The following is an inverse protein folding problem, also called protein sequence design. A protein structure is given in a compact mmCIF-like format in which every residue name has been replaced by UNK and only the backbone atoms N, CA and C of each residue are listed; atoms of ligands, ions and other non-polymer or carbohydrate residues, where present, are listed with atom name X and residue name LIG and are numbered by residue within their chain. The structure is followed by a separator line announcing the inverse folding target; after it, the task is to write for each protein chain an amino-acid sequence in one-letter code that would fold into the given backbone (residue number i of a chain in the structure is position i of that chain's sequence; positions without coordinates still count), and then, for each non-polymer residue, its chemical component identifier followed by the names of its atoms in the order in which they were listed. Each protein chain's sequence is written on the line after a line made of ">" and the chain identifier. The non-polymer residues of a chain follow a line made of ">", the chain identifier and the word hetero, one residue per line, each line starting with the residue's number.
data_IF_843737179857
#
_entry.id   IF_843737179857
#
_cell.length_a   1.000
_cell.length_b   1.000
_cell.length_c   1.000
_cell.angle_alpha   90.00
_cell.angle_beta   90.00
_cell.angle_gamma   90.00
#
_symmetry.space_group_name_H-M   'P 1'
#
loop_
_entity.id
_entity.type
_entity.pdbx_description
1 polymer ?
#
# COMPACT_ATOMS: atom_id res chain seq x y z
N UNK A 1 14.77 -13.95 -16.49
CA UNK A 1 14.08 -12.96 -16.53
C UNK A 1 13.41 -13.30 -14.56
N UNK A 2 12.63 -12.39 -13.84
CA UNK A 2 12.73 -11.85 -12.96
C UNK A 2 12.04 -12.80 -12.05
N UNK A 3 12.57 -14.53 -12.14
CA UNK A 3 12.11 -15.61 -11.31
C UNK A 3 10.75 -15.69 -11.25
N UNK A 4 9.53 -15.34 -11.86
CA UNK A 4 8.38 -15.27 -11.15
C UNK A 4 7.99 -14.51 -10.04
N UNK A 5 8.65 -13.75 -9.54
CA UNK A 5 8.28 -12.61 -8.77
C UNK A 5 7.39 -11.84 -8.84
N UNK A 6 6.58 -11.41 -7.74
CA UNK A 6 5.41 -10.19 -7.70
C UNK A 6 5.99 -9.36 -7.36
N UNK A 7 5.98 -8.06 -8.00
CA UNK A 7 6.37 -6.69 -7.86
C UNK A 7 4.92 -5.68 -8.74
N UNK A 8 5.49 -4.38 -8.19
CA UNK A 8 3.95 -3.59 -8.28
C UNK A 8 3.58 -3.80 -9.94
N UNK A 9 4.26 -4.28 -10.75
CA UNK A 9 3.69 -5.12 -12.23
C UNK A 9 2.53 -5.89 -12.06
N UNK A 10 1.97 -6.47 -11.01
CA UNK A 10 0.53 -6.75 -10.81
C UNK A 10 -0.61 -5.83 -10.41
N UNK A 11 -0.07 -5.09 -9.72
CA UNK A 11 -1.24 -3.99 -9.48
C UNK A 11 -1.58 -2.73 -9.72
N UNK A 12 -0.58 -2.32 -10.93
CA UNK A 12 -0.41 -1.26 -11.44
C UNK A 12 -0.78 -1.68 -13.25
N UNK A 13 -0.23 -2.38 -14.04
CA UNK A 13 -0.12 -2.79 -15.44
C UNK A 13 -1.09 -4.18 -15.58
N UNK A 14 -1.05 -4.98 -14.38
CA UNK A 14 -2.35 -6.75 -14.86
C UNK A 14 -3.60 -6.33 -14.33
N UNK A 15 -3.42 -5.89 -13.32
CA UNK A 15 -4.56 -5.51 -12.41
C UNK A 15 -5.80 -4.47 -12.99
N UNK A 16 -5.54 -3.88 -13.79
CA UNK A 16 -6.69 -2.82 -14.94
C UNK A 16 -7.27 -3.95 -15.94
N UNK A 17 -6.23 -4.66 -16.54
CA UNK A 17 -7.06 -5.34 -17.74
C UNK A 17 -7.72 -6.77 -16.99
N UNK A 18 -7.78 -7.28 -16.00
CA UNK A 18 -8.15 -8.07 -14.97
C UNK A 18 -9.42 -8.12 -14.16
N UNK A 19 -8.96 -6.53 -14.35
CA UNK A 19 -10.53 -5.97 -13.55
C UNK A 19 -12.09 -5.77 -14.14
N UNK A 20 -11.90 -5.49 -15.48
CA UNK A 20 -13.04 -5.79 -16.59
C UNK A 20 -13.20 -7.10 -16.75
N UNK A 21 -11.98 -8.07 -17.17
CA UNK A 21 -12.19 -9.28 -17.84
C UNK A 21 -12.75 -10.51 -16.67
N UNK A 22 -11.81 -10.16 -15.14
CA UNK A 22 -11.83 -11.12 -14.52
C UNK A 22 -12.04 -10.90 -13.43
N UNK A 23 -12.84 -9.97 -12.70
CA UNK A 23 -12.48 -9.35 -11.00
C UNK A 23 -12.49 -10.32 -9.71
N UNK A 24 -12.90 -11.42 -10.01
CA UNK A 24 -12.48 -12.55 -8.91
C UNK A 24 -10.99 -13.01 -9.06
N UNK A 25 -10.72 -12.85 -9.69
CA UNK A 25 -8.88 -13.02 -9.94
C UNK A 25 -8.22 -11.73 -9.16
N UNK A 26 -8.73 -10.55 -9.40
CA UNK A 26 -8.37 -8.89 -9.01
C UNK A 26 -8.46 -9.39 -7.79
N UNK A 27 -9.67 -9.88 -6.88
CA UNK A 27 -9.90 -10.14 -5.11
C UNK A 27 -9.14 -10.96 -5.36
N UNK A 28 -8.96 -12.05 -5.63
CA UNK A 28 -7.52 -12.92 -5.05
C UNK A 28 -6.01 -12.49 -5.10
N UNK A 29 -5.80 -11.74 -5.82
CA UNK A 29 -4.37 -10.80 -6.09
C UNK A 29 -4.44 -10.05 -4.74
N UNK A 30 -5.58 -9.38 -4.30
CA UNK A 30 -5.54 -8.47 -3.44
C UNK A 30 -5.50 -9.50 -1.64
N UNK A 31 -6.69 -10.50 -2.08
CA UNK A 31 -6.36 -11.33 -0.22
C UNK A 31 -4.69 -12.30 -0.34
N UNK A 32 -4.19 -12.16 -1.51
CA UNK A 32 -2.92 -12.65 -1.61
C UNK A 32 -1.44 -11.26 -0.76
N UNK A 33 -1.96 -10.38 -1.36
CA UNK A 33 -1.73 -8.83 -0.20
C UNK A 33 -1.63 -9.35 0.92
N UNK A 34 -3.42 -9.82 1.82
CA UNK A 34 -3.65 -9.37 2.88
C UNK A 34 -2.98 -10.52 3.66
N UNK A 35 -3.01 -11.94 3.29
CA UNK A 35 -2.23 -12.90 3.50
C UNK A 35 -0.50 -12.87 3.90
N UNK A 36 0.14 -11.65 3.40
CA UNK A 36 1.14 -11.21 3.61
C UNK A 36 1.32 -9.76 4.17
N UNK A 37 0.30 -9.60 5.20
CA UNK A 37 0.23 -8.22 5.59
C UNK A 37 1.28 -8.20 6.65
N UNK A 38 1.48 -9.24 7.89
CA UNK A 38 2.00 -9.52 9.14
C UNK A 38 3.79 -9.50 8.56
N UNK A 39 3.83 -9.89 7.61
CA UNK A 39 5.53 -10.03 6.72
C UNK A 39 5.81 -8.51 6.63
N UNK A 40 4.70 -7.59 5.86
CA UNK A 40 4.71 -6.17 5.60
C UNK A 40 5.56 -5.69 6.66
N UNK A 41 4.25 -5.09 7.98
CA UNK A 41 4.50 -5.34 9.59
C UNK A 41 6.16 -5.20 9.91
N UNK A 42 6.48 -6.55 9.64
CA UNK A 42 7.63 -6.65 10.41
C UNK A 42 8.26 -6.62 9.06
N UNK A 43 9.03 -6.06 7.83
CA UNK A 43 9.14 -5.48 7.34
C UNK A 43 9.75 -3.97 7.40
N UNK A 44 8.69 -2.89 7.70
CA UNK A 44 8.79 -1.66 8.12
C UNK A 44 9.15 -1.73 9.85
N UNK A 45 9.17 -2.66 10.46
CA UNK A 45 9.69 -3.14 12.04
C UNK A 45 11.35 -2.86 11.06
N UNK A 46 11.55 -4.08 10.68
CA UNK A 46 13.01 -4.16 9.54
C UNK A 46 13.68 -2.78 9.88
N UNK A 47 12.85 -1.83 9.20
CA UNK A 47 13.68 -0.67 8.74
C UNK A 47 13.47 0.60 9.72
N UNK A 48 12.45 0.54 11.10
CA UNK A 48 13.09 1.30 12.24
C UNK A 48 11.35 2.16 12.02
N UNK A 49 10.38 1.39 11.20
CA UNK A 49 9.35 2.45 10.76
C UNK A 49 7.84 1.58 11.02
N UNK A 50 7.15 2.50 11.20
CA UNK A 50 5.58 2.26 11.56
C UNK A 50 4.71 1.33 10.69
N UNK A 51 3.36 0.70 10.76
CA UNK A 51 2.81 0.33 9.79
C UNK A 51 2.93 -0.69 9.14
N UNK A 52 2.73 -0.92 8.05
CA UNK A 52 3.57 -2.16 6.88
C UNK A 52 4.51 -1.37 5.68
N UNK A 53 4.94 -2.64 5.15
CA UNK A 53 5.68 -1.86 3.76
C UNK A 53 6.04 -3.52 3.10
N UNK A 54 4.98 -3.26 2.12
CA UNK A 54 4.98 -4.56 1.20
C UNK A 54 6.59 -4.97 0.85
N UNK A 55 6.77 -5.38 0.25
CA UNK A 55 8.36 -5.85 -0.16
C UNK A 55 8.34 -5.44 -1.39
N UNK A 56 9.30 -4.90 -2.35
CA UNK A 56 9.53 -4.46 -3.87
C UNK A 56 9.47 -5.48 -4.53
N UNK A 57 10.09 -6.95 -4.56
CA UNK A 57 10.17 -8.18 -4.66
C UNK A 57 9.94 -9.48 -3.79
N UNK A 58 9.26 -10.06 -4.24
CA UNK A 58 8.36 -11.47 -3.09
C UNK A 58 7.50 -12.23 -4.10
N UNK A 59 8.26 -13.72 -3.72
CA UNK A 59 7.50 -14.82 -3.34
C UNK A 59 6.50 -15.62 -2.92
N UNK A 60 6.58 -14.90 -1.40
CA UNK A 60 6.19 -15.41 0.19
C UNK A 60 5.70 -14.43 0.62
N UNK A 61 5.86 -12.89 0.64
CA UNK A 61 5.69 -12.04 1.54
C UNK A 61 6.88 -11.37 1.76
N UNK A 62 7.99 -12.07 1.99
CA UNK A 62 9.54 -11.78 2.14
C UNK A 62 10.20 -10.70 1.22
N UNK A 63 10.69 -9.70 1.26
CA UNK A 63 11.94 -9.00 0.43
C UNK A 63 12.71 -9.80 -0.27
N UNK A 64 12.34 -9.74 -1.48
CA UNK A 64 13.69 -10.93 -2.19
C UNK A 64 14.85 -10.18 -2.76
N UNK A 65 14.84 -8.51 -3.09
CA UNK A 65 15.56 -7.80 -3.40
C UNK A 65 16.97 -7.61 -2.69
N UNK A 66 17.46 -8.07 -3.77
CA UNK A 66 19.03 -8.25 -3.10
C UNK A 66 20.34 -6.95 -3.22
N UNK A 67 19.18 -5.74 -3.94
CA UNK A 67 20.03 -4.20 -3.88
C UNK A 67 18.67 -3.02 -3.58
N UNK A 68 19.05 -1.93 -2.24
CA UNK A 68 18.38 -1.71 -1.37
C UNK A 68 17.38 -0.75 -2.40
N UNK A 69 18.67 0.28 -3.32
CA UNK A 69 18.49 1.46 -4.12
C UNK A 69 17.76 0.78 -5.03
N UNK A 70 17.49 0.15 -5.73
CA UNK A 70 16.44 -0.80 -6.99
C UNK A 70 15.31 -1.66 -6.27
N UNK A 71 15.45 -1.63 -4.89
CA UNK A 71 14.42 -2.14 -4.10
C UNK A 71 13.68 -1.97 -3.18
N UNK A 72 14.05 -1.72 -2.20
CA UNK A 72 13.08 -1.54 -0.70
C UNK A 72 13.19 0.50 -1.05
N UNK A 73 13.81 0.72 -1.14
CA UNK A 73 13.85 2.47 -1.34
C UNK A 73 12.75 2.73 -2.43
N UNK A 74 11.80 1.96 -3.28
CA UNK A 74 10.87 1.73 -3.85
C UNK A 74 9.55 2.17 -2.92
N UNK A 75 9.60 2.70 -2.03
CA UNK A 75 8.44 2.91 -1.07
C UNK A 75 6.67 2.83 -1.82
N UNK A 76 6.78 2.77 -2.77
CA UNK A 76 5.79 3.84 -3.80
C UNK A 76 4.41 1.72 -4.13
N UNK A 77 5.39 0.97 -3.59
CA UNK A 77 4.82 -0.35 -3.75
C UNK A 77 3.84 -0.15 -3.15
N UNK A 78 3.35 0.31 -1.63
CA UNK A 78 2.83 0.47 -1.05
C UNK A 78 1.34 1.11 -1.29
N UNK A 79 1.47 2.11 -2.39
CA UNK A 79 0.63 3.03 -3.10
C UNK A 79 0.19 2.34 -4.04
N UNK A 80 0.76 1.67 -5.28
CA UNK A 80 0.61 0.94 -5.61
C UNK A 80 -0.95 -0.15 -5.61
N UNK A 81 -0.83 -0.67 -4.01
CA UNK A 81 -1.48 -1.81 -3.96
C UNK A 81 -2.85 -0.99 -3.46
N UNK A 82 -2.48 -0.23 -2.68
CA UNK A 82 -3.80 0.67 -2.44
C UNK A 82 -4.55 1.61 -3.57
N UNK A 83 -4.10 1.77 -5.08
CA UNK A 83 -4.14 2.43 -5.96
C UNK A 83 -5.15 0.93 -6.56
N UNK A 84 -4.59 -0.24 -6.64
CA UNK A 84 -5.35 -1.42 -6.87
C UNK A 84 -6.74 -2.05 -6.23
N UNK A 85 -6.49 -1.40 -4.65
CA UNK A 85 -7.74 -1.59 -3.93
C UNK A 85 -8.71 -1.03 -4.10
N UNK A 86 -8.44 0.24 -4.29
CA UNK A 86 -9.29 2.06 -4.70
C UNK A 86 -9.97 1.41 -6.12
N UNK A 87 -9.15 0.70 -7.08
CA UNK A 87 -9.86 0.35 -8.34
C UNK A 87 -10.85 -0.79 -7.82
N UNK A 88 -10.60 -1.71 -7.21
CA UNK A 88 -11.27 -3.21 -7.29
C UNK A 88 -12.78 -2.52 -6.32
N UNK A 89 -12.40 -1.84 -5.20
CA UNK A 89 -13.66 -1.58 -4.66
C UNK A 89 -14.69 -0.35 -5.83
N UNK A 90 -13.88 0.45 -6.38
CA UNK A 90 -14.69 1.42 -6.75
C UNK A 90 -15.83 0.70 -8.08
N UNK A 91 -14.91 -0.35 -8.75
CA UNK A 91 -15.44 -0.93 -9.56
C UNK A 91 -16.62 -2.51 -9.24
N UNK A 92 -16.15 -2.53 -7.85
CA UNK A 92 -17.03 -3.83 -7.62
C UNK A 92 -18.07 -3.76 -6.32
N UNK A 93 -17.70 -2.22 -5.39
CA UNK A 93 -18.74 -2.53 -4.22
C UNK A 93 -18.37 -3.29 -3.57
N UNK A 94 -17.61 -4.02 -3.60
CA UNK A 94 -17.20 -4.91 -2.53
C UNK A 94 -17.04 -5.18 -0.86
N UNK A 95 -17.86 -4.45 -0.39
CA UNK A 95 -17.93 -4.16 1.00
C UNK A 95 -17.53 -5.20 1.54
N UNK A 96 -17.50 -6.19 1.61
CA UNK A 96 -17.27 -7.39 2.31
C UNK A 96 -15.89 -7.83 2.87
N UNK A 97 -15.47 -7.19 1.70
CA UNK A 97 -13.59 -7.65 1.23
C UNK A 97 -12.96 -6.55 1.87
N UNK A 98 -13.91 -5.32 1.78
CA UNK A 98 -13.24 -4.01 2.33
C UNK A 98 -13.01 -4.06 4.00
N UNK A 99 -14.50 -4.26 4.51
CA UNK A 99 -14.38 -4.49 6.15
C UNK A 99 -13.67 -5.68 6.32
N UNK A 100 -13.42 -6.95 5.69
CA UNK A 100 -12.35 -8.25 5.99
C UNK A 100 -10.98 -8.24 5.88
N UNK A 101 -10.91 -7.35 4.95
CA UNK A 101 -9.12 -7.93 4.75
C UNK A 101 -8.91 -5.79 4.12
N UNK A 102 -9.32 -5.39 3.13
CA UNK A 102 -9.04 -4.16 2.41
C UNK A 102 -8.66 -2.92 3.30
N UNK A 103 -9.77 -2.62 4.59
CA UNK A 103 -9.53 -1.02 5.39
C UNK A 103 -8.02 -1.80 6.19
N UNK A 104 -7.85 -2.74 6.43
CA UNK A 104 -7.14 -3.44 7.36
C UNK A 104 -5.47 -3.08 6.48
N UNK A 105 -5.35 -3.29 5.32
CA UNK A 105 -4.15 -3.13 4.66
C UNK A 105 -4.17 -1.62 4.50
N UNK A 106 -4.71 -1.01 4.23
CA UNK A 106 -5.32 0.19 3.22
C UNK A 106 -4.37 1.46 4.92
N UNK A 107 -4.74 0.90 5.66
CA UNK A 107 -4.54 1.70 7.12
C UNK A 107 -3.04 1.22 7.51
N UNK A 108 -2.75 0.40 7.51
CA UNK A 108 -1.31 -0.13 8.02
C UNK A 108 -0.83 0.67 6.89
N UNK A 109 -0.42 0.67 5.42
CA UNK A 109 0.31 1.17 4.61
C UNK A 109 0.20 2.46 4.82
N UNK A 110 -1.15 3.15 5.25
CA UNK A 110 -0.90 4.64 5.31
C UNK A 110 -0.27 5.16 6.45
N UNK A 111 0.30 4.48 7.20
CA UNK A 111 0.42 4.76 8.89
C UNK A 111 1.93 4.77 8.44
N UNK A 112 2.48 3.54 7.15
CA UNK A 112 3.95 4.09 7.05
C UNK A 112 4.31 5.70 5.90
N UNK A 113 3.20 5.58 5.58
CA UNK A 113 3.56 7.11 5.03
C UNK A 113 3.70 8.47 5.86
N UNK A 114 3.04 7.95 6.60
CA UNK A 114 2.96 9.06 8.06
C UNK A 114 4.18 9.37 8.87
N UNK A 115 4.50 7.70 9.06
CA UNK A 115 5.83 7.85 9.68
C UNK A 115 7.14 7.72 8.32
N UNK A 116 6.96 7.32 7.28
CA UNK A 116 8.33 7.53 6.58
C UNK A 116 8.51 9.34 6.34
N UNK A 117 7.69 9.92 5.80
CA UNK A 117 7.57 11.40 5.65
C UNK A 117 7.44 12.32 7.04
N UNK A 118 7.92 13.78 6.90
CA UNK A 118 8.04 14.80 7.77
C UNK A 118 8.17 15.82 7.52
N UNK A 119 7.45 16.99 8.14
CA UNK A 119 6.94 18.87 7.70
C UNK A 119 8.47 19.00 8.01
N UNK A 120 8.73 19.97 6.82
CA UNK A 120 9.68 20.87 6.11
C UNK A 120 9.64 21.57 7.45
N UNK A 121 10.40 22.62 7.68
CA UNK A 121 10.27 24.00 8.60
C UNK A 121 9.33 25.15 7.93
N UNK A 122 9.02 24.93 6.59
CA UNK A 122 7.79 25.70 5.74
C UNK A 122 6.45 25.10 5.91
N UNK A 123 6.50 23.87 6.66
CA UNK A 123 4.94 23.38 7.35
C UNK A 123 4.45 22.48 5.66
N UNK A 124 5.77 21.80 5.43
CA UNK A 124 4.67 21.36 3.67
C UNK A 124 5.76 19.77 4.43
N UNK A 125 4.66 18.45 4.36
CA UNK A 125 4.86 17.51 3.87
C UNK A 125 5.92 16.83 3.13
N UNK A 126 6.64 16.30 3.57
CA UNK A 126 7.87 15.86 2.07
C UNK A 126 7.88 14.36 2.64
N UNK A 127 8.52 13.51 1.42
CA UNK A 127 8.99 12.05 1.01
C UNK A 127 10.26 12.43 1.05
N UNK A 128 11.59 12.05 1.45
CA UNK A 128 12.90 12.06 1.19
C UNK A 128 13.70 10.67 0.71
N UNK A 129 14.62 10.89 0.34
CA UNK A 129 15.34 9.54 0.05
C UNK A 129 14.67 8.44 -0.27
N UNK A 130 13.85 8.55 -1.72
CA UNK A 130 13.35 7.62 -2.31
C UNK A 130 13.55 7.37 -3.50
N UNK A 131 13.30 5.94 -4.08
CA UNK A 131 13.47 5.51 -5.51
C UNK A 131 11.80 5.54 -6.12
N UNK A 132 11.58 6.01 -7.15
CA UNK A 132 10.39 6.20 -8.08
C UNK A 132 10.57 5.46 -8.97
N UNK A 133 9.23 5.26 -10.15
CA UNK A 133 9.23 4.18 -10.94
C UNK A 133 10.72 4.39 -12.24
N UNK A 134 11.15 5.84 -11.83
CA UNK A 134 12.95 5.57 -12.83
C UNK A 134 13.50 5.28 -11.93
N UNK A 135 13.96 3.97 -11.68
CA UNK A 135 15.19 3.23 -11.05
C UNK A 135 16.36 3.80 -11.51
N UNK A 136 16.63 4.41 -12.56
CA UNK A 136 18.31 5.26 -12.47
C UNK A 136 18.35 6.64 -11.75
N UNK A 137 17.47 7.02 -11.13
CA UNK A 137 17.80 8.04 -10.14
C UNK A 137 17.22 7.89 -8.86
N UNK A 138 18.19 6.82 -7.81
CA UNK A 138 17.68 6.61 -6.63
C UNK A 138 17.92 7.59 -5.56
N UNK A 139 17.01 7.63 -4.54
CA UNK A 139 16.99 8.14 -3.31
C UNK A 139 17.02 9.66 -4.08
N UNK A 140 15.81 9.90 -4.12
CA UNK A 140 15.56 11.42 -4.62
C UNK A 140 14.67 12.19 -3.46
N UNK A 141 14.70 13.16 -3.45
CA UNK A 141 14.11 14.11 -2.70
C UNK A 141 12.60 14.02 -3.22
N UNK A 142 11.21 14.02 -2.39
CA UNK A 142 9.93 14.53 -3.54
C UNK A 142 9.97 14.01 -4.74
N UNK A 143 10.27 12.64 -4.77
CA UNK A 143 9.83 12.40 -6.51
C UNK A 143 8.41 12.25 -6.28
N UNK A 144 7.82 12.84 -7.65
CA UNK A 144 6.85 13.40 -8.15
C UNK A 144 5.51 12.52 -8.49
N UNK A 145 5.72 11.07 -8.63
CA UNK A 145 4.80 10.16 -8.49
C UNK A 145 4.53 9.36 -7.33
N UNK A 146 6.01 8.67 -6.20
CA UNK A 146 5.72 8.47 -4.96
C UNK A 146 4.54 9.79 -4.16
N UNK A 147 4.79 11.08 -4.50
CA UNK A 147 4.58 11.66 -3.58
C UNK A 147 3.33 12.08 -3.82
N UNK A 148 2.64 11.90 -5.21
CA UNK A 148 0.99 11.84 -5.49
C UNK A 148 0.23 10.62 -5.19
N UNK A 149 0.78 9.62 -5.27
CA UNK A 149 0.38 8.29 -5.25
C UNK A 149 0.28 7.87 -3.61
N UNK A 150 1.30 8.30 -3.02
CA UNK A 150 0.95 8.60 -1.34
C UNK A 150 -0.46 9.83 -0.82
N UNK A 151 -0.06 10.58 -1.30
CA UNK A 151 -1.40 11.75 -1.31
C UNK A 151 -3.23 11.01 -1.94
N UNK A 152 -2.86 9.92 -2.56
CA UNK A 152 -4.14 9.02 -3.15
C UNK A 152 -4.73 8.24 -1.92
N UNK A 153 -3.05 7.69 -1.87
CA UNK A 153 -3.67 6.42 -0.75
C UNK A 153 -4.06 7.21 0.51
N UNK A 154 -3.49 8.33 1.05
CA UNK A 154 -3.84 8.53 2.69
C UNK A 154 -5.38 9.45 2.16
N UNK A 155 -6.07 9.80 1.09
CA UNK A 155 -7.16 10.34 0.77
C UNK A 155 -8.04 9.00 1.12
N UNK A 156 -7.61 8.57 -0.06
CA UNK A 156 -8.40 6.61 0.01
C UNK A 156 -8.94 6.54 1.35
N UNK A 157 -7.87 6.10 2.46
CA UNK A 157 -7.46 5.43 3.80
C UNK A 157 -8.65 6.24 4.76
N UNK A 158 -9.12 7.94 4.16
CA UNK A 158 -10.04 8.31 4.76
C UNK A 158 -11.21 8.46 4.38
N UNK A 159 -11.29 8.24 2.92
CA UNK A 159 -12.23 7.73 2.56
C UNK A 159 -12.88 6.76 2.80
N UNK A 160 -12.46 5.78 3.06
CA UNK A 160 -12.28 4.42 3.52
C UNK A 160 -13.12 4.48 5.08
N UNK A 161 -12.47 5.06 5.81
CA UNK A 161 -12.83 5.41 7.23
C UNK A 161 -13.98 5.82 7.36
N UNK A 162 -14.29 7.22 6.72
CA UNK A 162 -15.79 7.36 6.50
C UNK A 162 -16.85 6.92 6.20
N UNK A 163 -16.53 5.42 5.01
CA UNK A 163 -17.57 5.29 4.88
C UNK A 163 -17.74 3.88 5.43
N UNK A 164 -16.98 3.63 6.02
CA UNK A 164 -17.05 2.54 7.68
C UNK A 164 -17.66 2.94 8.54
N UNK A 165 -17.37 4.14 9.06
CA UNK A 165 -17.98 4.65 10.44
C UNK A 165 -19.30 4.70 9.74
N UNK A 166 -20.16 5.18 8.88
CA UNK A 166 -21.55 5.43 7.89
C UNK A 166 -21.88 4.34 7.91
N UNK A 167 -21.12 3.44 7.29
CA UNK A 167 -22.61 2.31 7.23
C UNK A 167 -21.87 1.14 8.00
N UNK A 168 -20.93 1.33 8.65
CA UNK A 168 -20.32 -0.56 9.35
C UNK A 168 -19.81 -0.06 10.50
N UNK A 169 -20.37 1.15 11.60
CA UNK A 169 -19.21 1.81 12.68
C UNK A 169 -19.11 0.45 13.55
N UNK A 170 -19.40 -0.49 13.84
CA UNK A 170 -19.14 -1.44 14.60
C UNK A 170 -17.77 -1.88 14.38
N UNK A 171 -17.86 -2.38 12.82
CA UNK A 171 -17.04 -2.95 12.46
C UNK A 171 -15.38 -2.09 11.95
N UNK A 172 -15.40 -0.75 11.95
CA UNK A 172 -14.85 0.20 12.30
C UNK A 172 -14.19 0.89 13.49
N UNK A 173 -15.76 0.40 14.42
CA UNK A 173 -14.27 0.33 16.36
C UNK A 173 -13.66 -0.51 16.07
N UNK A 174 -13.80 -1.96 15.91
CA UNK A 174 -13.58 -2.65 16.11
C UNK A 174 -11.78 -2.90 15.60
N UNK A 175 -11.89 -2.80 13.96
CA UNK A 175 -10.43 -2.11 13.39
C UNK A 175 -9.69 -1.65 14.06
N UNK A 176 -10.51 0.03 14.52
CA UNK A 176 -9.55 1.00 14.83
C UNK A 176 -9.34 0.42 16.07
N UNK A 177 -9.88 0.16 17.34
CA UNK A 177 -9.14 -0.50 18.70
C UNK A 177 -8.30 -1.69 18.14
N UNK A 178 -7.95 -2.88 17.15
CA UNK A 178 -7.32 -3.60 16.92
C UNK A 178 -6.11 -3.16 16.51
N UNK A 179 -5.66 -2.04 15.57
CA UNK A 179 -5.08 -1.20 15.17
C UNK A 179 -4.23 -0.17 16.14
N UNK A 180 -4.88 0.33 17.23
CA UNK A 180 -4.36 1.23 18.01
C UNK A 180 -4.76 2.85 16.96
N UNK A 181 -5.53 2.68 16.07
CA UNK A 181 -5.84 4.15 15.78
C UNK A 181 -6.71 4.56 16.50
N UNK A 182 -6.85 6.06 16.96
CA UNK A 182 -7.62 6.83 17.53
C UNK A 182 -8.92 7.98 16.57
#
# INVERSE_FOLDING_TARGET
>A
GYEGHYFWDTEIYIFPVLLHVAPAVCRGLLEFRYRTLDRARARAQQLHHKGALYPWRTINGDEASAFFLAGTAQYHINADIAYALQKYWEATADDHFLEAMGAEMLWETARFWADLGHFTREGRFAIHGVTGPDEYTPLVNNNGYTNLMAQNHLRFALRVAQHLQDTRPAAAAALCHRLGLT
#
